data_IF_194395057513
#
_entry.id   IF_194395057513
#
_cell.length_a   1.000
_cell.length_b   1.000
_cell.length_c   1.000
_cell.angle_alpha   90.00
_cell.angle_beta   90.00
_cell.angle_gamma   90.00
#
_symmetry.space_group_name_H-M   'P 1'
#
loop_
_entity.id
_entity.type
_entity.pdbx_description
1 polymer ?
#
# COMPACT_ATOMS: atom_id res chain seq x y z
N UNK A 1 -37.40 5.15 -31.94
CA UNK A 1 -36.41 4.83 -31.37
C UNK A 1 -35.67 4.38 -30.24
N UNK A 2 -36.33 2.96 -29.60
CA UNK A 2 -35.56 2.24 -28.41
C UNK A 2 -35.56 1.10 -29.73
N UNK A 3 -34.14 0.38 -28.95
CA UNK A 3 -33.67 -0.42 -29.58
C UNK A 3 -32.05 -0.27 -30.24
N UNK A 4 -31.50 -0.47 -28.94
CA UNK A 4 -30.09 -0.65 -29.08
C UNK A 4 -28.90 -1.03 -27.78
N UNK A 5 -29.94 -0.55 -26.45
CA UNK A 5 -29.38 -0.88 -25.02
C UNK A 5 -30.17 -2.32 -24.66
N UNK A 6 -30.60 -3.08 -24.97
CA UNK A 6 -30.57 -4.47 -24.50
C UNK A 6 -30.06 -5.68 -25.57
N UNK A 7 -29.28 -5.61 -25.82
CA UNK A 7 -28.35 -6.69 -26.95
C UNK A 7 -26.98 -7.20 -25.92
N UNK A 8 -27.00 -6.60 -24.57
CA UNK A 8 -25.43 -7.03 -23.91
C UNK A 8 -26.49 -7.77 -22.58
N UNK A 9 -27.53 -8.16 -22.66
CA UNK A 9 -27.79 -8.89 -21.79
C UNK A 9 -28.20 -10.27 -22.19
N UNK A 10 -26.46 -10.75 -22.63
CA UNK A 10 -26.70 -12.26 -22.83
C UNK A 10 -26.95 -13.44 -21.48
N UNK A 11 -28.17 -14.01 -21.61
CA UNK A 11 -28.26 -14.95 -20.35
C UNK A 11 -27.50 -16.11 -20.43
N UNK A 12 -26.24 -15.62 -19.88
CA UNK A 12 -25.19 -16.89 -19.98
C UNK A 12 -23.65 -16.32 -19.85
N UNK A 13 -23.73 -15.37 -19.43
CA UNK A 13 -22.56 -13.96 -19.43
C UNK A 13 -22.14 -14.41 -17.92
N UNK A 14 -21.08 -14.98 -18.00
CA UNK A 14 -20.72 -14.49 -16.13
C UNK A 14 -20.23 -13.17 -16.27
N UNK A 15 -20.26 -13.19 -14.59
CA UNK A 15 -20.54 -11.71 -14.28
C UNK A 15 -18.59 -11.66 -13.99
N UNK A 16 -18.15 -10.09 -15.12
CA UNK A 16 -16.69 -9.62 -14.63
C UNK A 16 -16.48 -9.95 -12.89
N UNK A 17 -17.40 -9.63 -12.61
CA UNK A 17 -16.55 -9.91 -10.56
C UNK A 17 -16.43 -11.84 -10.60
N UNK A 18 -17.43 -12.31 -11.27
CA UNK A 18 -16.90 -13.83 -10.83
C UNK A 18 -15.42 -14.08 -11.49
N UNK A 19 -15.36 -13.79 -12.54
CA UNK A 19 -14.28 -14.27 -13.38
C UNK A 19 -13.17 -13.28 -12.65
N UNK A 20 -13.12 -12.05 -11.96
CA UNK A 20 -12.31 -11.49 -12.23
C UNK A 20 -11.49 -11.88 -10.28
N UNK A 21 -12.19 -12.41 -9.34
CA UNK A 21 -12.20 -12.68 -8.55
C UNK A 21 -12.12 -14.50 -8.36
N UNK A 22 -12.42 -14.76 -9.37
CA UNK A 22 -12.24 -16.33 -9.64
C UNK A 22 -10.75 -16.57 -10.47
N UNK A 23 -10.26 -15.45 -10.90
CA UNK A 23 -8.60 -15.62 -11.73
C UNK A 23 -7.83 -15.33 -10.26
N UNK A 24 -8.50 -14.62 -9.40
CA UNK A 24 -7.61 -14.11 -8.41
C UNK A 24 -7.36 -14.77 -7.58
N UNK A 25 -8.63 -15.89 -6.96
CA UNK A 25 -8.48 -16.87 -5.80
C UNK A 25 -7.25 -17.58 -7.01
N UNK A 26 -7.70 -18.34 -8.09
CA UNK A 26 -6.72 -19.41 -8.64
C UNK A 26 -5.01 -18.88 -8.80
N UNK A 27 -4.79 -17.42 -9.08
CA UNK A 27 -3.62 -16.88 -9.24
C UNK A 27 -2.89 -17.11 -8.18
N UNK A 28 -3.32 -16.75 -6.92
CA UNK A 28 -2.82 -16.90 -5.73
C UNK A 28 -2.90 -18.16 -4.77
N UNK A 29 -3.60 -19.35 -5.20
CA UNK A 29 -4.12 -20.08 -5.01
C UNK A 29 -2.19 -20.81 -5.55
N UNK A 30 -2.22 -20.69 -6.86
CA UNK A 30 -0.29 -21.38 -7.53
C UNK A 30 0.26 -20.67 -6.83
N UNK A 31 0.20 -19.25 -6.67
CA UNK A 31 1.18 -19.06 -6.08
C UNK A 31 1.23 -19.52 -4.14
N UNK A 32 0.50 -19.71 -3.37
CA UNK A 32 0.40 -20.83 -2.33
C UNK A 32 0.69 -21.89 -2.19
N UNK A 33 0.65 -22.39 -3.40
CA UNK A 33 1.00 -23.87 -3.81
C UNK A 33 2.67 -24.01 -3.98
N UNK A 34 3.29 -22.64 -4.19
CA UNK A 34 4.85 -22.49 -4.81
C UNK A 34 5.15 -21.88 -3.20
N UNK A 35 4.51 -21.09 -2.62
CA UNK A 35 5.52 -21.02 -1.06
C UNK A 35 5.66 -21.99 -0.38
N UNK A 36 4.37 -22.70 -0.24
CA UNK A 36 3.97 -23.81 0.82
C UNK A 36 5.46 -24.94 0.45
N UNK A 37 5.53 -25.31 -0.85
CA UNK A 37 6.52 -26.34 -1.12
C UNK A 37 7.89 -25.66 -0.80
N UNK A 38 8.18 -24.51 -1.31
CA UNK A 38 9.63 -23.47 -1.16
C UNK A 38 10.01 -23.34 0.23
N UNK A 39 8.66 -23.50 1.10
CA UNK A 39 9.03 -22.87 2.65
C UNK A 39 10.12 -23.62 3.17
N UNK A 40 11.18 -22.81 3.73
CA UNK A 40 12.23 -23.62 4.43
C UNK A 40 12.15 -23.23 6.08
N UNK A 41 11.16 -22.95 6.68
CA UNK A 41 10.73 -23.24 7.91
C UNK A 41 11.43 -21.47 8.72
N UNK A 42 11.07 -20.73 7.89
CA UNK A 42 11.62 -19.26 8.14
C UNK A 42 9.62 -18.38 8.74
N UNK A 43 9.82 -17.26 9.56
CA UNK A 43 8.84 -16.42 9.91
C UNK A 43 7.97 -15.89 8.97
N UNK A 44 9.17 -15.08 8.17
CA UNK A 44 8.72 -14.16 7.06
C UNK A 44 7.58 -15.28 6.08
N UNK A 45 8.46 -16.16 5.45
CA UNK A 45 8.02 -17.24 4.56
C UNK A 45 6.72 -17.75 4.82
N UNK A 46 6.70 -17.87 6.67
CA UNK A 46 5.05 -18.07 6.80
C UNK A 46 4.25 -16.76 6.92
N UNK A 47 5.07 -16.18 7.19
CA UNK A 47 3.84 -14.88 7.18
C UNK A 47 2.99 -14.41 5.59
N UNK A 48 4.29 -14.29 4.90
CA UNK A 48 3.71 -14.39 3.35
C UNK A 48 2.58 -15.15 3.21
N UNK A 49 3.22 -16.82 3.32
CA UNK A 49 2.26 -17.74 2.78
C UNK A 49 0.75 -17.38 3.57
N UNK A 50 0.69 -17.72 4.56
CA UNK A 50 -0.24 -17.42 5.74
C UNK A 50 -1.39 -15.98 4.70
N UNK A 51 -0.48 -15.07 4.33
CA UNK A 51 -1.12 -13.94 4.14
C UNK A 51 -1.95 -14.02 2.47
N UNK A 52 -1.12 -14.52 1.50
CA UNK A 52 -1.60 -15.08 0.22
C UNK A 52 -2.72 -16.53 0.61
N UNK A 53 -2.33 -17.35 1.40
CA UNK A 53 -3.70 -18.54 1.70
C UNK A 53 -5.12 -17.94 1.93
N UNK A 54 -4.66 -16.88 3.18
CA UNK A 54 -5.94 -15.82 2.98
C UNK A 54 -6.56 -15.13 1.91
N UNK A 55 -5.61 -14.68 1.18
CA UNK A 55 -6.31 -13.47 -0.28
C UNK A 55 -6.82 -14.76 -1.14
N UNK A 56 -6.40 -16.48 -1.10
CA UNK A 56 -7.29 -17.16 -1.48
C UNK A 56 -8.62 -17.06 -1.30
N UNK A 57 -8.97 -17.37 -0.12
CA UNK A 57 -9.97 -17.35 0.89
C UNK A 57 -11.00 -16.31 0.64
N UNK A 58 -10.18 -15.42 0.83
CA UNK A 58 -11.07 -14.11 0.66
C UNK A 58 -11.67 -13.68 -1.23
N UNK A 59 -10.80 -13.92 -2.04
CA UNK A 59 -11.19 -13.84 -2.65
C UNK A 59 -12.55 -15.00 -3.39
N UNK A 60 -11.64 -16.40 -3.48
CA UNK A 60 -13.17 -17.49 -3.64
C UNK A 60 -14.59 -17.12 -2.63
N UNK A 61 -14.12 -16.84 -1.92
CA UNK A 61 -15.41 -16.28 -0.93
C UNK A 61 -16.33 -14.99 -2.02
N UNK A 62 -15.50 -14.05 -1.98
CA UNK A 62 -15.81 -12.94 -2.89
C UNK A 62 -16.81 -13.15 -4.62
N UNK A 63 -15.55 -13.87 -4.93
CA UNK A 63 -16.13 -14.83 -6.57
C UNK A 63 -17.56 -15.96 -5.91
N UNK A 64 -17.60 -16.00 -5.03
CA UNK A 64 -19.10 -16.89 -4.42
C UNK A 64 -20.22 -15.78 -4.48
N UNK A 65 -19.61 -14.80 -3.58
CA UNK A 65 -20.99 -13.93 -3.30
C UNK A 65 -21.37 -13.08 -4.34
N UNK A 66 -20.39 -12.76 -5.73
CA UNK A 66 -20.51 -12.26 -6.93
C UNK A 66 -21.47 -13.52 -7.98
N UNK A 67 -21.56 -14.99 -7.32
CA UNK A 67 -21.55 -16.09 -8.43
C UNK A 67 -23.45 -15.99 -7.46
N UNK A 68 -23.99 -15.53 -6.35
CA UNK A 68 -24.79 -15.64 -6.05
C UNK A 68 -24.93 -16.26 -4.05
N UNK A 69 -23.97 -16.23 -4.10
CA UNK A 69 -24.06 -16.66 -2.35
C UNK A 69 -24.95 -15.60 -1.81
N UNK A 70 -25.22 -16.43 -0.73
CA UNK A 70 -25.99 -15.66 -0.09
C UNK A 70 -25.68 -14.11 0.86
N UNK A 71 -26.23 -12.86 0.70
CA UNK A 71 -25.58 -11.68 1.88
C UNK A 71 -25.38 -11.99 3.34
N UNK A 72 -25.99 -13.13 3.96
CA UNK A 72 -25.54 -13.62 4.96
C UNK A 72 -23.80 -14.07 5.17
N UNK A 73 -22.93 -14.01 4.01
CA UNK A 73 -21.67 -14.12 3.81
C UNK A 73 -20.85 -13.06 3.80
N UNK A 74 -21.47 -11.83 3.56
CA UNK A 74 -20.89 -10.92 3.56
C UNK A 74 -20.17 -10.27 4.64
N UNK A 75 -20.10 -10.49 6.28
CA UNK A 75 -19.57 -10.32 7.16
C UNK A 75 -18.29 -10.70 6.99
N UNK A 76 -18.16 -12.37 6.84
CA UNK A 76 -17.20 -13.87 6.51
C UNK A 76 -16.04 -12.80 5.41
N UNK A 77 -16.42 -12.52 4.61
CA UNK A 77 -15.82 -11.82 3.13
C UNK A 77 -15.18 -10.58 3.48
N UNK A 78 -15.78 -9.51 4.84
CA UNK A 78 -14.79 -8.53 5.44
C UNK A 78 -13.92 -8.65 6.43
N UNK A 79 -14.58 -9.76 7.25
CA UNK A 79 -13.29 -10.37 8.15
C UNK A 79 -11.93 -10.88 7.71
N UNK A 80 -12.30 -11.82 6.47
CA UNK A 80 -11.21 -12.95 5.31
C UNK A 80 -10.36 -11.19 4.97
N UNK A 81 -11.13 -9.88 4.54
CA UNK A 81 -10.20 -9.31 3.89
C UNK A 81 -9.56 -8.57 4.84
N UNK A 82 -10.16 -8.03 5.89
CA UNK A 82 -9.39 -7.50 7.21
C UNK A 82 -7.94 -8.11 7.50
N UNK A 83 -8.57 -9.69 7.57
CA UNK A 83 -7.32 -10.42 8.54
C UNK A 83 -5.85 -10.64 6.88
N UNK A 84 -6.24 -10.86 5.65
CA UNK A 84 -5.95 -10.86 4.82
C UNK A 84 -5.15 -9.97 4.89
N UNK A 85 -5.41 -8.50 4.46
CA UNK A 85 -4.45 -6.91 4.59
C UNK A 85 -3.93 -7.21 5.63
N UNK A 86 -4.37 -7.13 6.62
CA UNK A 86 -3.50 -7.06 8.14
C UNK A 86 -2.42 -8.27 8.03
N UNK A 87 -2.41 -9.71 7.58
CA UNK A 87 -1.35 -10.28 7.49
C UNK A 87 -0.09 -9.91 6.05
N UNK A 88 -0.90 -9.26 5.22
CA UNK A 88 0.40 -8.20 4.17
C UNK A 88 0.48 -7.04 4.84
N UNK A 89 -0.23 -6.59 5.72
CA UNK A 89 0.74 -5.22 6.56
C UNK A 89 1.93 -6.12 7.39
N UNK A 90 1.55 -7.16 8.66
CA UNK A 90 2.18 -7.60 9.30
C UNK A 90 3.38 -8.05 8.63
N UNK A 91 3.21 -8.74 7.37
CA UNK A 91 4.76 -9.17 6.71
C UNK A 91 5.32 -8.14 6.13
N UNK A 92 5.17 -6.78 5.82
CA UNK A 92 5.88 -5.68 5.25
C UNK A 92 6.47 -4.93 6.27
N UNK A 93 5.70 -5.03 7.58
CA UNK A 93 6.19 -4.43 9.23
C UNK A 93 7.44 -5.31 9.61
N UNK A 94 6.96 -6.63 9.30
CA UNK A 94 8.25 -7.53 9.83
C UNK A 94 9.71 -7.33 8.95
N UNK A 95 9.39 -7.40 7.64
CA UNK A 95 10.20 -7.06 6.72
C UNK A 95 10.84 -5.63 6.99
N UNK A 96 10.83 -4.43 7.84
CA UNK A 96 10.76 -3.28 8.20
C UNK A 96 11.53 -3.14 9.41
N UNK A 97 11.77 -4.52 10.24
CA UNK A 97 12.03 -4.41 11.78
C UNK A 97 13.64 -4.64 11.56
N UNK A 98 14.56 -3.78 12.37
CA UNK A 98 15.95 -3.73 13.02
C UNK A 98 15.87 -5.03 13.92
N UNK A 99 17.08 -6.09 13.88
CA UNK A 99 17.11 -7.05 14.61
C UNK A 99 17.71 -6.03 15.80
N UNK A 100 17.01 -6.02 17.06
CA UNK A 100 16.99 -5.48 18.30
C UNK A 100 17.64 -4.31 19.14
N UNK A 101 16.89 -4.02 20.02
CA UNK A 101 17.73 -2.91 21.10
C UNK A 101 16.91 -2.18 21.83
N UNK A 102 16.27 -0.57 20.53
CA UNK A 102 16.21 0.57 21.31
C UNK A 102 14.87 1.15 21.20
N UNK A 103 13.90 0.61 19.97
CA UNK A 103 12.67 0.95 19.69
C UNK A 103 11.39 0.53 20.46
N UNK A 104 11.17 -0.53 21.16
CA UNK A 104 10.47 -1.39 21.44
C UNK A 104 9.12 -1.06 22.22
N UNK A 105 9.89 0.24 23.47
CA UNK A 105 8.99 0.84 24.06
C UNK A 105 7.93 1.85 23.29
N UNK A 106 8.48 2.90 22.36
CA UNK A 106 7.87 3.49 21.71
C UNK A 106 6.84 3.11 20.33
N UNK A 107 7.58 1.96 19.98
CA UNK A 107 6.38 1.73 19.20
C UNK A 107 4.98 0.69 19.72
N UNK A 108 5.41 0.43 20.72
CA UNK A 108 4.05 -0.84 21.81
C UNK A 108 2.88 0.10 21.47
N UNK A 109 2.54 1.07 21.75
CA UNK A 109 1.62 1.84 21.99
C UNK A 109 1.06 1.89 20.64
N UNK A 110 1.49 2.40 19.41
CA UNK A 110 1.03 2.38 18.35
C UNK A 110 0.89 0.35 17.68
N UNK A 111 1.68 0.40 18.13
CA UNK A 111 1.46 -1.34 17.97
C UNK A 111 -0.25 -2.30 18.46
N UNK A 112 -0.62 -1.60 20.13
CA UNK A 112 -1.66 -1.79 20.66
C UNK A 112 -2.97 -1.00 20.05
N UNK A 113 -2.61 0.21 19.61
CA UNK A 113 -3.56 1.27 18.96
C UNK A 113 -3.82 0.64 17.55
N UNK A 114 -3.60 -0.05 16.50
CA UNK A 114 -3.52 -1.01 15.48
C UNK A 114 -4.45 -1.97 15.96
N UNK A 115 -3.71 -2.44 17.03
CA UNK A 115 -4.34 -4.01 17.32
C UNK A 115 -5.89 -3.87 17.78
N UNK A 116 -6.29 -2.50 18.70
CA UNK A 116 -7.69 -2.33 19.20
C UNK A 116 -8.44 -1.89 17.69
N UNK A 117 -7.51 -0.87 17.13
CA UNK A 117 -8.47 -0.36 15.83
C UNK A 117 -8.77 -1.68 14.58
N UNK A 118 -8.30 -2.45 14.77
CA UNK A 118 -8.62 -3.78 13.81
C UNK A 118 -9.83 -4.60 14.39
N UNK A 119 -9.36 -5.07 15.81
CA UNK A 119 -10.46 -5.23 16.47
C UNK A 119 -11.85 -4.97 16.83
N UNK A 120 -12.20 -3.44 16.59
CA UNK A 120 -13.13 -2.68 16.64
C UNK A 120 -14.19 -2.90 15.18
N UNK A 121 -12.60 -2.84 13.85
CA UNK A 121 -13.24 -3.13 12.82
C UNK A 121 -13.88 -4.48 12.68
N UNK A 122 -12.91 -4.97 13.10
CA UNK A 122 -13.07 -6.76 13.12
C UNK A 122 -15.10 -6.91 13.81
N UNK A 123 -15.34 -6.54 15.06
CA UNK A 123 -16.07 -6.43 15.67
C UNK A 123 -17.45 -5.44 15.10
N UNK A 124 -17.33 -4.80 14.34
CA UNK A 124 -18.26 -3.78 13.34
C UNK A 124 -18.68 -4.50 12.03
N UNK A 125 -17.37 -5.57 11.39
CA UNK A 125 -17.82 -6.19 10.73
C UNK A 125 -18.65 -7.31 11.10
N UNK A 126 -18.58 -8.15 12.32
CA UNK A 126 -19.34 -9.06 13.03
C UNK A 126 -20.41 -9.04 13.44
N UNK A 127 -20.80 -7.78 13.71
CA UNK A 127 -22.72 -6.74 14.27
C UNK A 127 -23.06 -7.81 13.68
N UNK A 128 -23.54 -7.79 12.48
CA UNK A 128 -24.87 -8.78 11.57
C UNK A 128 -25.24 -10.33 12.15
N UNK A 129 -24.08 -11.27 12.39
CA UNK A 129 -24.12 -12.23 13.31
C UNK A 129 -24.65 -12.48 14.53
N UNK A 130 -23.84 -11.12 15.15
CA UNK A 130 -24.46 -10.61 16.45
C UNK A 130 -26.05 -10.32 17.27
N UNK A 131 -26.52 -10.25 16.12
CA UNK A 131 -27.54 -9.37 15.88
C UNK A 131 -27.66 -7.94 16.63
N UNK A 132 -26.78 -7.34 16.14
CA UNK A 132 -26.77 -5.95 16.51
C UNK A 132 -27.60 -5.10 15.02
N UNK A 133 -27.54 -3.87 15.71
CA UNK A 133 -28.41 -2.75 14.54
C UNK A 133 -27.29 -2.74 13.40
N UNK A 134 -28.38 -2.73 12.26
CA UNK A 134 -27.21 -2.68 11.02
C UNK A 134 -26.52 -1.42 11.01
N UNK A 135 -27.35 -0.54 11.25
CA UNK A 135 -26.60 1.02 11.94
C UNK A 135 -25.25 0.79 12.42
N UNK A 136 -24.86 -0.28 13.52
CA UNK A 136 -23.91 0.31 14.33
C UNK A 136 -22.27 0.25 13.66
N UNK A 137 -21.82 1.23 13.74
CA UNK A 137 -20.27 1.56 13.19
C UNK A 137 -20.93 2.88 12.14
N UNK A 138 -21.83 3.38 12.01
CA UNK A 138 -22.21 4.80 11.29
C UNK A 138 -22.57 5.86 11.94
N UNK A 139 -21.85 6.64 11.87
CA UNK A 139 -21.64 7.91 12.07
C UNK A 139 -21.90 8.98 11.69
N UNK A 140 -22.99 10.00 11.94
CA UNK A 140 -23.72 11.29 10.85
C UNK A 140 -23.32 11.05 9.36
N UNK A 141 -23.67 9.76 9.05
CA UNK A 141 -23.69 9.18 8.01
C UNK A 141 -22.16 8.81 7.34
N UNK A 142 -20.88 8.69 8.09
CA UNK A 142 -20.23 8.18 8.17
C UNK A 142 -19.76 6.50 8.54
N UNK A 143 -19.75 5.74 7.11
CA UNK A 143 -19.20 4.12 7.56
C UNK A 143 -17.49 4.33 8.10
N UNK A 144 -17.84 3.79 9.74
CA UNK A 144 -16.52 3.37 10.11
C UNK A 144 -15.85 2.24 9.33
N UNK A 145 -16.82 1.17 8.92
CA UNK A 145 -15.77 0.19 8.08
C UNK A 145 -15.17 0.51 7.16
N UNK A 146 -15.56 1.58 6.26
CA UNK A 146 -14.98 2.22 4.74
C UNK A 146 -13.52 2.65 5.23
N UNK A 147 -13.72 4.21 6.68
CA UNK A 147 -12.75 4.53 6.97
C UNK A 147 -11.86 3.94 7.47
N UNK A 148 -12.45 2.44 7.97
CA UNK A 148 -11.33 1.36 8.92
C UNK A 148 -10.31 0.71 7.34
N UNK A 149 -10.81 0.33 6.33
CA UNK A 149 -10.42 0.07 5.60
C UNK A 149 -9.31 0.84 4.72
N UNK A 150 -10.11 1.90 4.42
CA UNK A 150 -9.18 3.31 4.57
C UNK A 150 -8.08 3.65 4.69
N UNK A 151 -8.06 3.16 6.53
CA UNK A 151 -7.03 3.67 7.04
C UNK A 151 -6.08 2.56 7.19
N UNK A 152 -6.44 1.55 6.72
CA UNK A 152 -5.53 -0.02 6.53
C UNK A 152 -4.91 0.29 5.16
N UNK A 153 -5.48 0.55 4.28
CA UNK A 153 -5.14 0.42 2.81
C UNK A 153 -3.73 1.65 2.91
N UNK A 154 -4.03 2.80 3.70
CA UNK A 154 -2.95 3.94 4.11
C UNK A 154 -1.73 3.19 4.77
N UNK A 155 -1.82 2.59 5.39
CA UNK A 155 -0.45 2.06 6.72
C UNK A 155 -0.13 1.20 5.75
N UNK A 156 -0.82 0.08 4.90
CA UNK A 156 0.13 -0.64 4.01
C UNK A 156 0.95 0.53 3.28
N UNK A 157 0.39 1.04 1.93
CA UNK A 157 1.20 1.96 1.05
C UNK A 157 2.59 2.77 2.23
N UNK A 158 2.43 3.47 3.13
CA UNK A 158 3.21 3.85 4.63
C UNK A 158 4.54 2.71 4.56
N UNK A 159 3.74 1.72 4.28
CA UNK A 159 4.81 0.26 5.13
C UNK A 159 5.51 -0.16 3.50
N UNK A 160 4.90 -0.01 2.76
CA UNK A 160 5.79 -0.42 1.25
C UNK A 160 6.76 0.63 1.18
N UNK A 161 6.20 2.12 0.89
CA UNK A 161 7.31 2.61 1.26
C UNK A 161 8.58 3.27 2.35
N UNK A 162 8.33 2.59 2.62
CA UNK A 162 9.25 2.64 4.08
C UNK A 162 9.94 1.65 3.65
N UNK A 163 9.50 0.39 3.44
CA UNK A 163 10.52 -1.02 2.71
C UNK A 163 11.45 -0.44 1.65
N UNK A 164 10.50 0.08 0.67
CA UNK A 164 11.25 0.28 -0.55
C UNK A 164 12.91 1.32 0.05
N UNK A 165 12.05 2.51 0.33
CA UNK A 165 12.93 3.58 0.93
C UNK A 165 14.34 3.30 1.74
N UNK A 166 13.85 2.50 2.98
CA UNK A 166 14.93 1.97 3.78
C UNK A 166 15.84 0.95 3.53
N UNK A 167 15.75 0.29 2.30
CA UNK A 167 16.35 -0.75 1.35
C UNK A 167 17.70 0.19 1.14
N UNK A 168 18.83 -0.20 0.86
CA UNK A 168 20.09 0.12 -0.03
C UNK A 168 19.69 -0.01 -1.40
N UNK A 169 20.04 0.68 -2.24
CA UNK A 169 19.64 0.44 -3.72
C UNK A 169 20.37 -0.56 -4.59
N UNK A 170 21.41 -0.93 -3.93
CA UNK A 170 21.88 -2.48 -4.57
C UNK A 170 20.89 -3.77 -4.25
N UNK A 171 20.30 -3.59 -3.46
CA UNK A 171 19.38 -4.56 -3.09
C UNK A 171 17.72 -4.11 -3.54
N UNK A 172 17.33 -2.80 -3.77
CA UNK A 172 15.82 -3.01 -4.50
C UNK A 172 15.53 -3.50 -5.31
N UNK A 173 16.74 -4.02 -6.21
CA UNK A 173 16.36 -5.05 -7.32
C UNK A 173 15.56 -6.23 -6.48
N UNK A 174 15.94 -6.55 -6.06
CA UNK A 174 15.11 -7.92 -5.20
C UNK A 174 14.18 -7.44 -4.62
N UNK A 175 13.55 -6.42 -3.74
CA UNK A 175 12.29 -6.59 -3.35
C UNK A 175 11.45 -5.65 -4.45
N UNK A 176 11.62 -5.02 -5.67
CA UNK A 176 11.13 -4.16 -6.19
C UNK A 176 9.61 -4.54 -7.00
N UNK A 177 9.84 -5.55 -7.49
CA UNK A 177 8.17 -7.14 -7.19
C UNK A 177 7.42 -6.77 -6.57
N UNK A 178 8.19 -7.18 -4.95
CA UNK A 178 7.22 -7.02 -3.92
C UNK A 178 6.85 -6.10 -3.56
N UNK A 179 7.24 -4.89 -3.56
CA UNK A 179 6.92 -3.64 -3.60
C UNK A 179 5.89 -3.32 -4.61
N UNK A 180 5.98 -3.48 -5.57
CA UNK A 180 5.17 -3.36 -6.83
C UNK A 180 3.55 -4.32 -7.03
N UNK A 181 3.61 -5.34 -6.31
CA UNK A 181 2.58 -6.34 -5.87
C UNK A 181 1.83 -5.66 -4.76
N UNK A 182 2.53 -6.01 -3.64
CA UNK A 182 1.66 -5.59 -2.78
C UNK A 182 1.16 -3.99 -2.68
N UNK A 183 2.08 -3.57 -2.99
CA UNK A 183 2.05 -1.47 -3.03
C UNK A 183 0.52 -1.72 -4.43
N UNK A 184 0.30 -2.39 -5.32
CA UNK A 184 -0.44 -2.16 -6.08
C UNK A 184 -2.07 -2.79 -5.37
N UNK A 185 -1.93 -3.66 -4.73
CA UNK A 185 -2.97 -4.18 -3.70
C UNK A 185 -3.86 -3.30 -2.99
N UNK A 186 -2.62 -2.07 -1.93
CA UNK A 186 -2.80 -1.49 -1.02
C UNK A 186 -3.50 -0.13 -2.07
N UNK A 187 -2.64 0.27 -2.71
CA UNK A 187 -3.13 1.41 -3.97
C UNK A 187 -4.60 1.05 -4.47
N UNK A 188 -4.84 0.26 -5.09
CA UNK A 188 -6.43 0.13 -5.15
C UNK A 188 -6.88 -0.13 -4.27
N UNK A 189 -6.51 -0.54 -3.02
CA UNK A 189 -7.68 -0.12 -2.02
C UNK A 189 -7.80 0.77 -1.48
N UNK A 190 -6.74 1.55 -1.29
CA UNK A 190 -6.77 2.92 -0.86
C UNK A 190 -7.78 3.92 -1.95
N UNK A 191 -7.49 3.41 -3.23
CA UNK A 191 -9.12 4.05 -4.35
C UNK A 191 -9.91 3.75 -4.33
N UNK A 192 -10.46 2.74 -4.05
CA UNK A 192 -11.57 1.72 -3.42
C UNK A 192 -12.43 2.40 -2.49
N UNK A 193 -12.06 2.50 -1.57
CA UNK A 193 -12.27 2.64 0.32
C UNK A 193 -12.03 4.19 -0.14
N UNK A 194 -11.40 5.16 -1.03
CA UNK A 194 -11.42 6.74 -0.98
C UNK A 194 -12.61 6.75 -1.13
N UNK A 195 -12.85 6.53 -2.75
CA UNK A 195 -13.97 6.44 -3.46
C UNK A 195 -15.43 6.42 -2.35
N UNK A 196 -15.37 5.10 -1.80
CA UNK A 196 -16.46 4.81 -1.09
C UNK A 196 -16.64 5.39 0.18
N UNK A 197 -15.78 5.88 1.18
CA UNK A 197 -16.04 7.39 1.79
C UNK A 197 -16.38 8.24 1.24
N UNK A 198 -15.90 9.43 0.46
CA UNK A 198 -16.35 9.94 -0.32
C UNK A 198 -17.97 10.13 -0.74
N UNK A 199 -18.55 8.53 -1.17
CA UNK A 199 -19.98 8.58 -1.67
C UNK A 199 -20.93 7.96 -0.62
N UNK A 200 -20.09 7.36 0.25
CA UNK A 200 -21.40 6.74 1.45
C UNK A 200 -21.41 5.09 0.97
N UNK A 201 -21.06 4.77 -0.45
CA UNK A 201 -21.03 3.87 -0.75
C UNK A 201 -20.01 2.88 -2.01
N UNK A 202 -20.24 1.66 -1.86
CA UNK A 202 -19.03 0.71 -3.17
C UNK A 202 -19.95 0.85 -4.34
N UNK A 203 -18.66 0.96 -5.09
CA UNK A 203 -19.05 1.18 -6.35
C UNK A 203 -18.90 -0.24 -7.17
N UNK A 204 -19.89 -0.75 -7.59
CA UNK A 204 -19.53 -1.88 -8.29
C UNK A 204 -18.86 -2.47 -9.28
N UNK A 205 -18.64 -1.45 -10.42
CA UNK A 205 -17.53 -1.68 -11.47
C UNK A 205 -15.85 -1.49 -10.16
N UNK A 206 -15.78 -0.67 -9.56
CA UNK A 206 -14.55 -0.81 -9.02
C UNK A 206 -14.46 -1.81 -7.83
N UNK A 207 -15.38 -2.34 -7.35
CA UNK A 207 -15.63 -3.82 -6.74
C UNK A 207 -15.10 -5.15 -7.28
N UNK A 208 -15.86 -4.95 -8.64
CA UNK A 208 -15.59 -6.30 -9.82
C UNK A 208 -14.78 -6.25 -10.39
N UNK A 209 -13.36 -4.85 -10.15
CA UNK A 209 -12.19 -4.97 -11.27
C UNK A 209 -11.62 -5.04 -10.23
N UNK A 210 -10.98 -5.28 -9.07
CA UNK A 210 -10.69 -5.28 -7.64
C UNK A 210 -10.03 -6.96 -7.96
N UNK A 211 -10.86 -8.26 -8.35
CA UNK A 211 -10.11 -9.28 -8.10
C UNK A 211 -9.40 -9.44 -9.43
N UNK A 212 -9.55 -8.50 -11.06
CA UNK A 212 -8.79 -8.67 -11.90
C UNK A 212 -6.90 -8.05 -11.63
N UNK A 213 -7.35 -6.92 -10.55
CA UNK A 213 -6.02 -5.61 -10.08
C UNK A 213 -5.06 -7.13 -8.79
N UNK A 214 -6.31 -7.57 -8.15
CA UNK A 214 -5.40 -8.94 -7.36
C UNK A 214 -4.84 -9.91 -7.98
N UNK A 215 -5.39 -10.68 -9.04
CA UNK A 215 -4.78 -11.63 -10.00
C UNK A 215 -3.48 -11.23 -10.61
N UNK A 216 -3.48 -9.95 -11.15
CA UNK A 216 -1.98 -9.15 -11.46
C UNK A 216 -1.48 -8.82 -10.62
N UNK A 217 -1.45 -9.30 -9.58
CA UNK A 217 -0.47 -9.11 -8.22
C UNK A 217 0.02 -10.21 -8.18
N UNK A 218 -0.29 -10.96 -8.16
CA UNK A 218 0.37 -12.76 -8.06
C UNK A 218 1.27 -13.27 -9.11
N UNK A 219 1.58 -12.52 -10.46
CA UNK A 219 2.38 -13.21 -10.91
C UNK A 219 4.01 -12.19 -10.18
N UNK A 220 3.13 -11.04 -9.80
CA UNK A 220 4.46 -9.99 -9.55
C UNK A 220 5.70 -10.48 -8.29
N UNK A 221 3.87 -10.84 -6.98
CA UNK A 221 4.69 -11.99 -5.81
C UNK A 221 5.72 -13.22 -6.26
N UNK A 222 4.97 -13.73 -7.25
CA UNK A 222 5.45 -14.77 -7.75
C UNK A 222 7.37 -14.74 -7.86
N UNK A 223 7.45 -13.75 -8.89
CA UNK A 223 8.69 -13.23 -9.04
C UNK A 223 9.37 -13.02 -7.78
N UNK A 224 9.23 -12.13 -7.17
CA UNK A 224 9.67 -11.51 -5.93
C UNK A 224 9.90 -12.78 -5.04
N UNK A 225 9.27 -14.30 -4.92
CA UNK A 225 9.21 -15.26 -4.45
C UNK A 225 10.57 -15.95 -4.75
N UNK A 226 10.42 -16.27 -6.76
CA UNK A 226 11.41 -16.85 -6.88
C UNK A 226 12.69 -16.47 -7.13
N UNK A 227 13.02 -14.89 -6.79
CA UNK A 227 13.86 -14.11 -6.45
C UNK A 227 14.33 -14.41 -5.25
N UNK A 228 13.85 -14.51 -4.27
CA UNK A 228 14.31 -14.72 -2.66
C UNK A 228 14.07 -15.79 -2.18
N UNK A 229 14.72 -17.47 -2.70
CA UNK A 229 13.94 -18.53 -2.33
C UNK A 229 13.74 -18.86 -0.36
N UNK A 230 14.99 -18.23 -0.01
CA UNK A 230 15.46 -18.36 1.53
C UNK A 230 14.43 -17.32 2.57
N UNK A 231 13.80 -16.58 1.14
CA UNK A 231 12.93 -15.17 2.68
C UNK A 231 14.10 -14.52 3.27
N UNK A 232 15.30 -14.91 3.31
CA UNK A 232 16.59 -13.92 4.08
C UNK A 232 16.28 -12.86 2.72
N UNK A 233 15.40 -12.23 2.86
CA UNK A 233 15.63 -10.87 2.72
C UNK A 233 16.86 -10.27 4.03
N UNK A 234 17.76 -10.27 3.70
CA UNK A 234 18.70 -9.91 4.21
C UNK A 234 18.81 -8.03 4.03
N UNK A 235 17.53 -7.63 3.75
CA UNK A 235 16.63 -6.46 3.30
C UNK A 235 17.57 -6.04 5.20
N UNK A 236 18.80 -5.64 4.89
CA UNK A 236 19.63 -4.79 5.90
C UNK A 236 18.98 -3.59 4.95
N UNK A 237 17.71 -3.02 5.78
CA UNK A 237 17.45 -1.79 6.11
C UNK A 237 18.22 -1.02 6.97
N UNK A 238 18.92 0.10 6.05
CA UNK A 238 19.79 0.83 6.84
C UNK A 238 19.91 1.20 8.03
N UNK A 239 20.82 1.50 9.13
CA UNK A 239 21.07 0.57 10.25
C UNK A 239 19.85 2.07 11.26
N UNK A 240 19.82 3.06 10.21
CA UNK A 240 19.38 4.06 10.62
C UNK A 240 17.83 4.22 9.84
N UNK A 241 16.70 3.46 10.49
CA UNK A 241 15.23 4.31 9.53
C UNK A 241 15.27 5.41 9.42
N UNK A 242 14.52 5.92 8.54
CA UNK A 242 14.22 7.16 8.17
C UNK A 242 12.90 7.05 7.73
N UNK A 243 11.91 7.79 8.32
CA UNK A 243 10.77 7.91 8.10
C UNK A 243 10.56 9.22 6.92
N UNK A 244 9.68 8.21 6.02
CA UNK A 244 9.31 8.95 4.50
C UNK A 244 8.12 9.07 4.65
N UNK A 245 7.53 10.58 4.19
CA UNK A 245 6.23 10.43 4.48
C UNK A 245 5.33 10.99 3.07
N UNK A 246 5.90 10.14 2.19
CA UNK A 246 5.34 10.67 0.50
C UNK A 246 4.31 10.02 0.83
N UNK A 247 3.86 8.59 0.42
CA UNK A 247 2.53 8.19 0.72
C UNK A 247 1.58 8.38 1.37
N UNK A 248 1.89 9.05 3.40
CA UNK A 248 0.85 9.51 3.53
C UNK A 248 0.44 11.11 2.94
N UNK A 249 1.49 12.14 2.90
CA UNK A 249 1.37 13.46 2.17
C UNK A 249 0.46 12.56 0.74
N UNK A 250 0.93 12.38 -0.26
CA UNK A 250 0.02 11.74 -1.60
C UNK A 250 -1.20 11.54 -1.37
N UNK A 251 -1.40 10.74 -0.35
CA UNK A 251 -2.75 10.01 0.21
C UNK A 251 -3.34 11.27 0.59
N UNK A 252 -2.76 12.09 1.64
CA UNK A 252 -3.90 13.35 2.12
C UNK A 252 -4.02 14.10 1.14
N UNK A 253 -3.24 14.98 0.23
CA UNK A 253 -3.42 15.46 -1.21
C UNK A 253 -4.28 15.04 -1.84
N UNK A 254 -4.22 13.51 -2.04
CA UNK A 254 -4.98 12.72 -3.07
C UNK A 254 -6.89 13.40 -2.87
N UNK A 255 -6.84 12.91 -0.45
CA UNK A 255 -8.13 12.73 -0.19
C UNK A 255 -8.35 14.39 -0.49
N UNK A 256 -7.86 15.57 0.10
CA UNK A 256 -8.39 16.53 -0.41
C UNK A 256 -8.63 16.84 -1.73
N UNK A 257 -8.13 16.73 -3.00
CA UNK A 257 -8.72 16.89 -4.37
C UNK A 257 -9.90 15.88 -4.48
N UNK A 258 -10.03 15.08 -4.02
CA UNK A 258 -10.94 13.89 -3.96
C UNK A 258 -12.44 14.80 -3.39
N UNK A 259 -12.22 15.30 -2.20
CA UNK A 259 -13.31 15.89 -2.08
C UNK A 259 -13.54 17.31 -1.91
N UNK A 260 -12.60 18.13 -2.44
CA UNK A 260 -12.84 19.60 -3.02
C UNK A 260 -13.68 19.08 -4.46
N UNK A 261 -13.60 18.41 -5.35
CA UNK A 261 -14.03 17.94 -6.83
C UNK A 261 -15.34 17.16 -6.16
N UNK A 262 -15.67 16.25 -5.26
CA UNK A 262 -16.95 15.99 -4.76
C UNK A 262 -17.74 17.44 -4.16
N UNK A 263 -17.04 17.79 -3.26
CA UNK A 263 -17.86 19.41 -3.08
C UNK A 263 -18.72 20.18 -3.94
N UNK A 264 -17.87 20.03 -5.29
CA UNK A 264 -17.72 21.18 -6.28
C UNK A 264 -18.46 20.21 -6.90
N UNK A 265 -18.98 18.91 -7.29
CA UNK A 265 -19.72 18.40 -8.34
C UNK A 265 -21.09 18.18 -7.39
N UNK A 266 -21.22 18.11 -6.35
CA UNK A 266 -22.79 18.50 -5.59
C UNK A 266 -23.33 19.84 -5.58
N UNK A 267 -22.52 20.70 -5.79
CA UNK A 267 -23.06 22.10 -5.53
C UNK A 267 -23.31 22.43 -7.23
N UNK A 268 -22.83 21.62 -8.48
CA UNK A 268 -23.04 22.07 -9.50
C UNK A 268 -23.67 21.05 -10.78
N UNK A 269 -24.69 20.26 -10.05
CA UNK A 269 -25.68 19.63 -10.36
C UNK A 269 -25.02 18.00 -11.69
N UNK A 270 -24.01 17.95 -12.13
CA UNK A 270 -23.29 17.25 -13.00
C UNK A 270 -22.99 15.87 -12.68
N UNK A 271 -23.67 15.03 -13.98
CA UNK A 271 -23.27 13.28 -13.93
C UNK A 271 -21.94 12.93 -13.67
N UNK A 272 -21.21 12.49 -13.19
CA UNK A 272 -19.98 11.87 -12.68
C UNK A 272 -19.20 10.90 -13.63
N UNK A 273 -19.90 9.42 -14.17
CA UNK A 273 -18.77 8.80 -14.03
C UNK A 273 -17.84 8.55 -15.45
N UNK A 274 -17.67 9.70 -16.51
CA UNK A 274 -16.85 9.70 -17.46
C UNK A 274 -15.91 10.10 -17.09
N UNK A 275 -15.75 11.56 -16.68
CA UNK A 275 -15.26 12.35 -16.12
C UNK A 275 -13.91 11.82 -15.18
N UNK A 276 -14.51 11.15 -14.07
CA UNK A 276 -13.53 10.55 -12.77
C UNK A 276 -12.78 9.24 -13.46
N UNK A 277 -13.18 8.80 -14.57
CA UNK A 277 -12.83 7.21 -14.75
C UNK A 277 -11.41 7.98 -15.56
N UNK A 278 -11.61 9.25 -16.45
CA UNK A 278 -9.86 9.94 -17.02
C UNK A 278 -9.56 10.70 -16.50
N UNK A 279 -9.84 11.35 -14.87
CA UNK A 279 -9.29 12.12 -14.23
C UNK A 279 -8.83 10.70 -12.97
N UNK A 280 -9.10 9.53 -12.99
CA UNK A 280 -8.37 8.73 -12.57
C UNK A 280 -6.83 7.74 -13.16
N UNK A 281 -7.54 7.52 -14.17
CA UNK A 281 -6.53 7.16 -15.39
C UNK A 281 -5.19 8.30 -15.36
N UNK A 282 -5.64 9.58 -15.84
CA UNK A 282 -4.70 10.51 -15.64
C UNK A 282 -4.10 10.54 -13.92
N UNK A 283 -5.07 10.57 -13.15
CA UNK A 283 -3.74 10.85 -11.60
C UNK A 283 -3.03 9.19 -11.01
N UNK A 284 -3.68 8.56 -11.22
CA UNK A 284 -3.22 7.10 -11.06
C UNK A 284 -1.64 6.68 -11.76
N UNK A 285 -1.64 7.08 -13.25
CA UNK A 285 -1.02 6.92 -14.27
C UNK A 285 0.15 8.84 -13.94
N UNK A 286 -0.08 9.49 -13.20
CA UNK A 286 0.58 10.43 -13.21
C UNK A 286 1.32 10.38 -11.19
N UNK A 287 0.12 9.35 -10.00
CA UNK A 287 1.07 9.35 -9.18
C UNK A 287 1.68 8.08 -8.73
N UNK A 288 1.46 6.93 -10.32
CA UNK A 288 2.49 5.80 -10.01
C UNK A 288 3.99 6.07 -10.55
N UNK A 289 3.80 6.75 -11.42
CA UNK A 289 5.36 7.55 -11.49
C UNK A 289 6.17 8.19 -11.01
N UNK A 290 5.14 9.06 -10.55
CA UNK A 290 5.93 9.94 -9.06
C UNK A 290 5.95 9.08 -7.97
N UNK A 291 5.27 8.37 -7.81
CA UNK A 291 5.87 7.39 -6.35
C UNK A 291 6.71 6.39 -6.28
N UNK A 292 6.83 5.88 -7.40
CA UNK A 292 7.97 4.67 -8.36
C UNK A 292 8.78 5.54 -9.27
N UNK A 293 9.12 6.62 -9.88
CA UNK A 293 9.93 7.14 -10.73
C UNK A 293 10.88 8.22 -10.23
N UNK A 294 11.61 7.44 -9.78
CA UNK A 294 13.51 8.66 -10.32
C UNK A 294 13.70 9.82 -8.95
N UNK A 295 14.78 9.84 -8.49
CA UNK A 295 15.02 11.45 -7.47
C UNK A 295 14.88 12.53 -8.03
N UNK A 296 14.70 13.09 -9.11
CA UNK A 296 14.71 14.06 -9.18
C UNK A 296 13.21 14.79 -9.74
N UNK A 297 11.86 14.20 -9.83
CA UNK A 297 10.63 14.23 -9.43
C UNK A 297 10.72 14.99 -8.15
N UNK A 298 10.93 14.41 -7.27
CA UNK A 298 10.91 14.22 -5.59
C UNK A 298 12.29 15.43 -5.07
N UNK A 299 12.91 15.64 -5.58
CA UNK A 299 13.63 17.47 -5.76
C UNK A 299 12.97 18.24 -5.88
N UNK A 300 12.47 18.37 -6.90
CA UNK A 300 11.60 19.49 -7.31
C UNK A 300 10.16 19.56 -6.61
N UNK A 301 9.89 18.55 -6.33
CA UNK A 301 8.24 18.86 -5.50
C UNK A 301 8.83 19.04 -3.87
N UNK A 302 9.79 18.65 -3.65
CA UNK A 302 10.48 19.23 -2.03
C UNK A 302 10.98 20.52 -2.58
N UNK A 303 11.72 20.92 -3.15
CA UNK A 303 11.57 22.14 -3.66
C UNK A 303 10.80 22.81 -3.51
N UNK A 304 9.56 22.82 -4.35
CA UNK A 304 8.26 23.66 -4.53
C UNK A 304 7.89 23.58 -3.15
N UNK A 305 7.65 22.56 -2.20
CA UNK A 305 6.68 22.78 -1.38
C UNK A 305 7.72 23.40 -0.17
N UNK A 306 8.89 23.43 -0.07
CA UNK A 306 9.94 24.02 0.71
C UNK A 306 9.47 25.65 0.29
N UNK A 307 9.39 25.75 -1.02
CA UNK A 307 9.37 27.12 -1.31
C UNK A 307 8.27 28.08 -1.00
N UNK A 308 7.54 27.15 -0.81
CA UNK A 308 6.01 27.42 -0.87
C UNK A 308 5.45 27.38 0.75
N UNK A 309 5.17 26.23 0.82
CA UNK A 309 4.46 26.18 2.56
C UNK A 309 5.30 25.60 3.63
N UNK A 310 6.77 25.38 3.90
CA UNK A 310 7.44 25.39 5.43
C UNK A 310 8.97 26.40 5.21
N UNK A 311 9.07 27.44 5.85
CA UNK A 311 10.22 28.01 6.09
C UNK A 311 10.67 26.83 7.15
N UNK A 312 12.09 26.38 6.34
CA UNK A 312 12.54 24.79 7.27
C UNK A 312 13.06 25.67 8.39
N UNK A 313 13.21 25.62 9.65
CA UNK A 313 14.89 25.31 10.41
C UNK A 313 15.48 24.25 9.71
N UNK A 314 16.43 24.44 9.04
CA UNK A 314 17.53 23.60 9.42
C UNK A 314 18.15 22.93 9.97
N UNK A 315 17.96 22.16 10.62
CA UNK A 315 19.00 21.96 12.11
C UNK A 315 20.38 22.21 11.23
N UNK A 316 20.87 23.54 11.33
CA UNK A 316 22.24 22.79 10.48
C UNK A 316 23.48 22.42 11.56
N UNK A 317 23.57 22.27 12.82
CA UNK A 317 24.26 21.50 13.75
C UNK A 317 24.12 20.15 13.21
N UNK A 318 23.34 18.91 13.10
CA UNK A 318 23.45 17.78 12.97
C UNK A 318 23.56 17.85 11.31
N UNK A 319 23.70 18.48 10.26
CA UNK A 319 24.37 18.12 8.83
C UNK A 319 25.96 18.63 9.14
N UNK A 320 25.94 19.77 9.93
CA UNK A 320 27.58 20.04 9.88
C UNK A 320 28.29 19.09 10.89
N UNK A 321 27.88 18.51 12.00
CA UNK A 321 28.44 17.34 13.07
C UNK A 321 28.72 16.13 11.96
N UNK A 322 27.68 15.79 10.95
CA UNK A 322 28.05 14.58 10.08
C UNK A 322 28.91 14.89 9.03
N UNK A 323 29.21 16.28 8.58
CA UNK A 323 30.14 16.66 7.40
C UNK A 323 31.84 16.96 8.39
N UNK A 324 31.75 17.14 9.75
CA UNK A 324 32.40 16.69 10.51
C UNK A 324 33.30 15.19 10.59
N UNK A 325 32.06 14.67 11.19
CA UNK A 325 32.81 13.06 11.57
C UNK A 325 32.99 12.39 9.87
N UNK A 326 32.54 12.65 8.70
CA UNK A 326 32.89 12.09 7.48
C UNK A 326 34.05 13.17 6.96
N UNK A 327 34.79 13.60 7.71
CA UNK A 327 36.03 14.28 7.15
C UNK A 327 37.30 14.36 8.44
N UNK A 328 36.33 13.49 9.68
CA UNK A 328 37.54 13.09 10.56
C UNK A 328 37.49 11.61 10.24
N UNK A 329 37.30 10.85 9.65
CA UNK A 329 37.18 9.59 9.33
C UNK A 329 36.77 8.38 10.40
N UNK A 330 35.77 8.69 10.84
CA UNK A 330 34.61 8.03 11.69
C UNK A 330 33.98 7.02 10.99
N UNK A 331 34.21 6.02 10.67
CA UNK A 331 33.31 5.24 9.88
C UNK A 331 33.19 4.18 8.60
N UNK A 332 34.48 5.42 8.01
CA UNK A 332 34.53 4.56 6.69
C UNK A 332 36.01 4.45 6.35
N UNK A 333 36.83 3.22 6.64
CA UNK A 333 38.38 2.89 6.40
C UNK A 333 39.32 4.00 5.03
N UNK A 334 40.30 3.99 6.00
CA UNK A 334 41.36 4.62 4.70
C UNK A 334 41.05 5.51 3.41
N UNK A 335 40.24 6.05 3.16
CA UNK A 335 40.02 6.59 1.46
C UNK A 335 40.56 7.71 1.81
N UNK A 336 41.40 8.55 1.11
CA UNK A 336 42.03 9.62 1.14
C UNK A 336 40.89 11.00 1.10
N UNK A 337 41.40 11.81 1.75
CA UNK A 337 40.24 12.88 2.32
C UNK A 337 39.72 13.87 1.02
N UNK A 338 40.00 13.77 -0.43
CA UNK A 338 39.45 14.07 -1.39
C UNK A 338 38.47 13.61 -1.89
N UNK A 339 38.28 12.10 -1.77
CA UNK A 339 37.48 11.02 -2.06
C UNK A 339 36.03 11.22 -1.15
N UNK A 340 36.84 11.46 0.37
CA UNK A 340 35.68 11.51 1.77
C UNK A 340 34.78 12.44 1.58
N UNK A 341 35.80 14.17 0.96
CA UNK A 341 34.83 15.36 0.83
C UNK A 341 33.69 15.21 -0.35
N UNK A 342 34.26 14.79 -1.27
CA UNK A 342 33.17 14.20 -2.25
C UNK A 342 32.19 13.66 -1.96
N UNK A 343 31.91 12.36 -1.47
CA UNK A 343 31.34 11.68 -0.80
C UNK A 343 30.40 12.00 0.44
N UNK A 344 31.07 12.86 0.77
CA UNK A 344 30.14 13.79 1.89
C UNK A 344 29.13 14.93 1.51
N UNK A 345 30.02 16.06 0.50
CA UNK A 345 29.03 16.66 0.11
C UNK A 345 28.24 15.93 -0.83
N UNK A 346 28.25 15.06 -2.09
CA UNK A 346 27.42 14.22 -2.38
C UNK A 346 26.37 13.64 -1.66
N UNK A 347 26.18 13.19 -0.57
CA UNK A 347 25.66 12.96 0.47
C UNK A 347 24.36 13.62 1.17
N UNK A 348 24.82 15.29 1.56
CA UNK A 348 23.95 16.35 1.69
C UNK A 348 23.05 16.74 0.81
N UNK A 349 23.58 16.80 -0.48
CA UNK A 349 23.48 17.23 -1.65
C UNK A 349 22.32 16.08 -2.56
N UNK A 350 22.38 14.76 -1.95
CA UNK A 350 21.59 13.95 -2.27
C UNK A 350 22.02 13.39 -4.28
N UNK A 351 23.19 13.24 -4.22
CA UNK A 351 23.91 13.48 -5.46
C UNK A 351 24.31 11.79 -5.70
N UNK A 352 24.22 11.66 -6.78
CA UNK A 352 24.47 9.92 -7.10
C UNK A 352 26.02 9.80 -7.55
N UNK A 353 26.71 10.82 -7.74
CA UNK A 353 28.03 10.93 -8.25
C UNK A 353 29.12 12.18 -8.69
N UNK A 354 30.37 12.01 -7.90
CA UNK A 354 31.07 13.66 -8.20
C UNK A 354 31.95 13.08 -8.91
N UNK A 355 32.95 14.23 -9.26
CA UNK A 355 34.44 13.79 -10.14
C UNK A 355 35.16 14.70 -9.18
N UNK A 356 36.47 14.24 -8.68
CA UNK A 356 37.85 15.09 -8.70
C UNK A 356 38.20 15.45 -9.58
N UNK A 357 39.06 16.51 -9.81
CA UNK A 357 40.00 16.79 -10.99
C UNK A 357 41.06 17.26 -10.51
#
# INVERSE_FOLDING_TARGET
MRGAGELLSAPGGVDAGVLGYGLAALAHLVLAFVLLTSWRGRLQGALLAAAVCLTVLWAGLAAGLQAGLGPGWVPAEGLLELASRGLWLAFLLRLLSPREGVLGARVRPLAVAGLLSAALLALLLAAPWLGLPAGLGRMQGLDLRLVGFLALAVLGLVAVEQLYRNTAPERRWGIKFLCLGVGGLFAYDFFLYADAVLFQRLDPHLWDARGLVDALAAPLLAVAAARNPQWSLDVFVSRRMVFHGVALTGAGLYLLAMAAAGSYIRYWGGSWGRVFQVAFLAGAGLLLPALLGSGSLRARLRVFLDKHFFSYRYDYREEWLRLTRALAGEGEGERPLPERAVAALGAMVDCAAGALW
#
